data_IF_052453190584
#
_entry.id   IF_052453190584
#
_cell.length_a   1.000
_cell.length_b   1.000
_cell.length_c   1.000
_cell.angle_alpha   90.00
_cell.angle_beta   90.00
_cell.angle_gamma   90.00
#
_symmetry.space_group_name_H-M   'P 1'
#
loop_
_entity.id
_entity.type
_entity.pdbx_description
1 polymer ?
#
# COMPACT_ATOMS: atom_id res chain seq x y z
N UNK A 1 5.95 9.52 16.14
CA UNK A 1 4.65 9.81 16.10
C UNK A 1 3.95 8.95 16.00
N UNK A 2 3.16 8.65 17.04
CA UNK A 2 2.19 7.97 16.70
C UNK A 2 0.82 8.66 17.65
N UNK A 3 -0.31 8.94 17.31
CA UNK A 3 -1.04 9.65 17.75
C UNK A 3 -1.84 9.00 19.11
N UNK A 4 -2.82 10.12 19.86
CA UNK A 4 -3.11 9.89 21.04
C UNK A 4 -3.82 8.52 20.85
N UNK A 5 -4.36 7.79 19.74
CA UNK A 5 -5.11 6.34 20.36
C UNK A 5 -4.28 5.62 19.31
N UNK A 6 -3.04 5.68 19.37
CA UNK A 6 -2.08 4.57 18.98
C UNK A 6 -1.70 4.14 17.26
N UNK A 7 -2.36 5.25 16.63
CA UNK A 7 -2.07 5.16 14.96
C UNK A 7 -0.94 5.37 14.69
N UNK A 8 -0.06 5.18 13.17
CA UNK A 8 0.75 5.78 13.02
C UNK A 8 -0.08 6.46 11.52
N UNK A 9 0.02 7.44 11.39
CA UNK A 9 -0.29 8.13 10.04
C UNK A 9 0.32 8.14 9.02
N UNK A 10 -0.30 7.04 7.98
CA UNK A 10 0.50 6.62 6.71
C UNK A 10 -0.60 7.19 5.06
N UNK A 11 0.45 7.00 4.22
CA UNK A 11 -0.21 7.24 2.88
C UNK A 11 -0.54 5.99 2.15
N UNK A 12 -1.40 5.51 1.47
CA UNK A 12 -1.71 4.26 0.35
C UNK A 12 -1.33 5.13 -1.03
N UNK A 13 -1.01 4.26 -1.86
CA UNK A 13 -0.52 4.65 -3.32
C UNK A 13 -1.18 4.31 -4.04
N UNK A 14 -2.29 4.19 -5.22
CA UNK A 14 -3.00 3.61 -5.96
C UNK A 14 -2.61 4.13 -7.08
N UNK A 15 -2.10 3.11 -8.42
CA UNK A 15 -1.37 3.38 -9.53
C UNK A 15 -2.29 2.66 -10.52
N UNK A 16 -2.86 3.20 -11.18
CA UNK A 16 -3.60 3.01 -12.64
C UNK A 16 -2.73 2.99 -13.67
N UNK A 17 -2.87 2.35 -14.75
CA UNK A 17 -2.83 2.62 -16.39
C UNK A 17 -3.69 3.18 -17.14
N UNK A 18 -3.77 3.02 -17.95
CA UNK A 18 -4.63 3.44 -19.38
C UNK A 18 -5.51 2.34 -19.61
N UNK A 19 -5.31 0.89 -19.25
CA UNK A 19 -5.64 -0.05 -19.75
C UNK A 19 -6.99 -0.93 -18.57
N UNK A 20 -7.40 0.55 -17.33
CA UNK A 20 -7.81 0.63 -15.98
C UNK A 20 -7.60 -0.92 -15.36
N UNK A 21 -6.35 -1.13 -15.33
CA UNK A 21 -5.69 -1.99 -13.99
C UNK A 21 -4.69 -1.29 -13.25
N UNK A 22 -4.47 -2.29 -12.04
CA UNK A 22 -3.70 -1.54 -11.01
C UNK A 22 -2.79 -2.43 -10.93
N UNK A 23 -1.35 -1.11 -9.90
CA UNK A 23 -0.45 -1.73 -10.16
C UNK A 23 -0.42 -2.78 -8.75
N UNK A 24 -0.05 -4.09 -8.78
CA UNK A 24 -0.46 -5.01 -7.73
C UNK A 24 1.38 -5.81 -7.18
N UNK A 25 1.97 -5.25 -6.21
CA UNK A 25 3.15 -5.18 -6.13
C UNK A 25 3.15 -6.65 -5.19
N UNK A 26 4.00 -7.53 -5.27
CA UNK A 26 5.20 -8.89 -4.67
C UNK A 26 5.58 -8.37 -3.13
N UNK A 27 5.39 -8.57 -2.00
CA UNK A 27 5.83 -8.29 -0.50
C UNK A 27 7.03 -9.08 -0.47
N UNK A 28 8.39 -8.11 -0.49
CA UNK A 28 9.65 -8.52 -0.58
C UNK A 28 9.69 -9.67 0.28
N UNK A 29 10.29 -10.70 0.05
CA UNK A 29 10.53 -12.13 1.01
C UNK A 29 9.22 -12.44 1.66
N UNK A 30 8.28 -11.95 0.95
CA UNK A 30 6.67 -12.35 1.86
C UNK A 30 5.90 -13.36 0.89
N UNK A 31 4.83 -14.60 1.33
CA UNK A 31 4.00 -14.93 0.12
C UNK A 31 2.51 -14.18 0.36
N UNK A 32 2.80 -12.62 0.47
CA UNK A 32 1.63 -11.52 0.36
C UNK A 32 2.27 -10.52 -0.72
N UNK A 33 1.07 -10.05 -1.18
CA UNK A 33 0.90 -8.98 -1.89
C UNK A 33 0.59 -7.35 -1.33
N UNK A 34 0.52 -6.28 -2.21
CA UNK A 34 0.22 -5.06 -1.93
C UNK A 34 -0.01 -3.87 -2.60
#
# INVERSE_FOLDING_TARGET
MIDKDGYRPNVGIVICNAENQVFWAKRTQEHAWQ
#
